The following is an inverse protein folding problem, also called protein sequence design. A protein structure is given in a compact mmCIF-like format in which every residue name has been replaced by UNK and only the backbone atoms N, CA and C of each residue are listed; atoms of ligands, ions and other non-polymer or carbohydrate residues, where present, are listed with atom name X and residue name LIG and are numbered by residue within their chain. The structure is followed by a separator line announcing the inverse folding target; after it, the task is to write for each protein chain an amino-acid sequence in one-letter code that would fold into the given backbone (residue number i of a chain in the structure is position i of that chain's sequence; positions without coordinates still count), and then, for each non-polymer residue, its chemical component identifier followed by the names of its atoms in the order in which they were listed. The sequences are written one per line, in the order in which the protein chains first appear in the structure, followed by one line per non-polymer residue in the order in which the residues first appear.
data_IF_965497016784
#
_entry.id   IF_965497016784
#
_cell.length_a   1.000
_cell.length_b   1.000
_cell.length_c   1.000
_cell.angle_alpha   90.00
_cell.angle_beta   90.00
_cell.angle_gamma   90.00
#
_symmetry.space_group_name_H-M   'P 1'
#
loop_
_entity.id
_entity.type
_entity.pdbx_description
1 polymer ?
#
# COMPACT_ATOMS: atom_id res chain seq x y z
N UNK A 1 -11.45 13.48 -9.73
CA UNK A 1 -11.77 13.50 -9.67
C UNK A 1 -11.72 12.59 -9.72
N UNK A 2 -11.69 12.96 -9.72
CA UNK A 2 -12.13 12.25 -9.99
C UNK A 2 -12.37 11.11 -9.82
N UNK A 3 -12.24 10.64 -9.63
CA UNK A 3 -12.50 9.98 -9.43
C UNK A 3 -12.48 9.43 -9.85
N UNK A 4 -12.47 8.65 -9.84
CA UNK A 4 -12.51 7.98 -10.19
C UNK A 4 -12.45 7.19 -9.92
N UNK A 5 -13.05 7.01 -9.61
CA UNK A 5 -13.34 6.25 -10.10
C UNK A 5 -13.62 5.24 -9.78
N UNK A 6 -13.92 4.92 -10.40
CA UNK A 6 -13.61 4.94 -10.28
C UNK A 6 -14.08 3.88 -10.35
N UNK A 7 -14.17 3.66 -10.35
CA UNK A 7 -14.45 3.10 -10.34
C UNK A 7 -14.59 1.85 -10.51
N UNK A 8 -14.78 1.82 -10.50
CA UNK A 8 -14.89 0.81 -10.42
C UNK A 8 -15.18 -0.05 -10.43
N UNK A 9 -15.32 0.02 -10.44
CA UNK A 9 -15.94 -0.78 -10.22
C UNK A 9 -16.49 -1.49 -10.40
N UNK A 10 -16.32 -1.86 -10.29
CA UNK A 10 -16.64 -2.50 -10.61
C UNK A 10 -16.37 -3.25 -10.46
N UNK A 11 -16.85 -3.09 -10.47
CA UNK A 11 -17.30 -4.20 -11.03
C UNK A 11 -17.30 -5.52 -10.98
N UNK A 12 -17.21 -5.90 -10.91
CA UNK A 12 -17.33 -6.90 -11.35
C UNK A 12 -16.83 -7.96 -10.29
N UNK A 13 -16.59 -7.40 -9.88
CA UNK A 13 -16.41 -8.11 -8.05
C UNK A 13 -15.65 -9.01 -7.78
N UNK A 14 -14.94 -9.57 -9.32
CA UNK A 14 -13.90 -11.25 -8.77
C UNK A 14 -12.61 -10.96 -7.89
N UNK A 15 -12.44 -9.64 -7.85
CA UNK A 15 -11.09 -9.34 -7.25
C UNK A 15 -10.68 -9.06 -5.79
N UNK A 16 -12.15 -8.44 -5.21
CA UNK A 16 -12.13 -8.43 -3.89
C UNK A 16 -11.90 -6.83 -3.99
N UNK A 17 -12.48 -6.09 -2.93
CA UNK A 17 -12.32 -5.24 -2.23
C UNK A 17 -11.36 -3.98 -2.46
N UNK A 18 -10.79 -2.78 -3.13
CA UNK A 18 -9.80 -2.34 -2.86
C UNK A 18 -10.06 -1.30 -1.84
N UNK A 19 -9.14 -1.67 -0.59
CA UNK A 19 -9.09 -0.99 0.45
C UNK A 19 -7.53 -0.09 0.70
N UNK A 20 -7.89 0.68 1.79
CA UNK A 20 -6.83 1.83 2.44
C UNK A 20 -6.04 1.49 3.51
N UNK A 21 -4.80 1.49 3.56
CA UNK A 21 -4.12 1.48 5.09
C UNK A 21 -3.63 3.36 5.23
N UNK A 22 -3.40 3.38 6.45
CA UNK A 22 -2.56 4.71 6.97
C UNK A 22 -1.59 4.08 7.79
N UNK A 23 -0.27 3.67 7.11
CA UNK A 23 0.95 3.01 7.94
C UNK A 23 1.54 4.18 8.43
N UNK A 24 1.26 5.79 8.75
CA UNK A 24 1.98 6.89 9.05
C UNK A 24 2.70 6.52 10.48
N UNK A 25 2.05 5.57 11.65
CA UNK A 25 2.37 5.54 12.74
C UNK A 25 3.67 4.82 13.04
N UNK A 26 3.93 3.77 11.61
CA UNK A 26 4.99 2.97 11.19
C UNK A 26 6.18 3.86 11.16
N UNK A 27 6.26 5.10 10.76
CA UNK A 27 7.24 5.94 10.51
C UNK A 27 8.05 6.50 11.22
N UNK A 28 9.34 5.87 11.47
CA UNK A 28 10.32 6.48 12.73
C UNK A 28 11.38 6.73 12.55
N UNK A 29 11.89 7.60 11.50
CA UNK A 29 13.21 7.29 10.56
C UNK A 29 14.17 6.72 10.91
N UNK A 30 13.70 5.03 11.03
CA UNK A 30 14.80 3.93 10.54
C UNK A 30 13.87 2.95 10.20
N UNK A 31 12.76 2.56 10.29
CA UNK A 31 12.06 1.58 9.79
C UNK A 31 11.44 1.93 8.18
N UNK A 32 12.18 0.33 7.07
CA UNK A 32 11.91 0.83 6.13
C UNK A 32 10.87 -1.24 6.16
N UNK A 33 10.54 -1.81 6.67
CA UNK A 33 9.43 -2.81 6.40
C UNK A 33 8.22 -1.68 6.87
N UNK A 34 7.05 -1.90 6.82
CA UNK A 34 5.82 -1.99 6.73
C UNK A 34 4.90 -2.39 6.69
N UNK A 35 3.64 -3.01 7.55
CA UNK A 35 3.22 -3.86 7.62
C UNK A 35 1.60 -3.75 7.75
N UNK A 36 0.60 -4.24 6.63
CA UNK A 36 -0.36 -3.75 6.22
C UNK A 36 -1.14 -4.67 7.47
N UNK A 37 -2.11 -3.96 7.50
CA UNK A 37 -3.40 -4.67 8.70
C UNK A 37 -4.03 -5.84 8.19
N UNK A 38 -3.66 -6.35 7.32
CA UNK A 38 -4.12 -7.62 6.70
C UNK A 38 -3.33 -8.12 5.53
N UNK A 39 -3.66 -9.21 4.93
CA UNK A 39 -2.74 -9.82 4.02
C UNK A 39 -3.40 -9.51 2.43
N UNK A 40 -2.67 -8.81 1.72
CA UNK A 40 -3.00 -8.37 0.09
C UNK A 40 -2.48 -9.06 -0.04
N UNK A 41 -3.04 -9.77 -1.86
CA UNK A 41 -2.55 -9.62 -2.97
C UNK A 41 -1.37 -9.23 -3.57
N UNK A 42 -0.65 -10.05 -4.16
CA UNK A 42 -0.14 -9.75 -4.57
C UNK A 42 0.08 -9.06 -6.04
N UNK A 43 1.08 -7.85 -5.82
CA UNK A 43 0.69 -6.97 -7.26
C UNK A 43 -0.14 -5.78 -7.16
N UNK A 44 -0.92 -6.07 -5.96
CA UNK A 44 -2.22 -4.76 -5.96
C UNK A 44 -1.63 -3.64 -4.92
N UNK A 45 -0.67 -3.87 -4.60
CA UNK A 45 0.20 -2.98 -3.39
C UNK A 45 -0.01 -1.82 -4.25
N UNK A 46 -0.33 -0.24 -3.55
CA UNK A 46 -0.09 0.79 -3.95
C UNK A 46 0.69 2.07 -3.13
N UNK A 47 2.07 1.75 -2.89
CA UNK A 47 2.32 3.03 -1.51
C UNK A 47 2.28 4.48 -2.21
N UNK A 48 1.92 5.17 -1.23
CA UNK A 48 1.82 6.67 -1.40
C UNK A 48 2.92 6.91 -0.25
N UNK A 49 3.73 7.94 -0.59
CA UNK A 49 4.70 8.80 0.59
C UNK A 49 4.23 9.96 0.41
N UNK A 50 4.50 10.66 1.41
CA UNK A 50 3.54 12.12 1.88
C UNK A 50 2.83 12.66 0.27
N UNK A 51 1.95 11.86 0.31
CA UNK A 51 0.84 11.68 -1.60
C UNK A 51 2.03 11.92 -2.72
N UNK A 52 3.09 11.30 -2.38
CA UNK A 52 3.45 10.55 -4.31
C UNK A 52 4.01 9.32 -3.92
N UNK A 53 2.97 8.67 -4.91
CA UNK A 53 3.25 7.00 -5.52
C UNK A 53 4.28 6.97 -5.86
N UNK A 54 4.88 5.63 -4.85
CA UNK A 54 5.90 4.61 -5.25
C UNK A 54 5.70 4.04 -6.66
N UNK A 55 7.23 3.38 -6.87
CA UNK A 55 7.42 2.60 -8.02
C UNK A 55 7.52 1.47 -7.31
N UNK A 56 6.86 0.19 -7.54
CA UNK A 56 7.10 -1.13 -7.46
C UNK A 56 8.34 -1.39 -7.56
N UNK A 57 9.40 -2.00 -7.33
CA UNK A 57 10.41 -2.71 -7.84
C UNK A 57 11.60 -1.58 -7.95
N UNK A 58 11.27 -0.43 -7.49
CA UNK A 58 12.42 1.21 -7.52
C UNK A 58 12.43 1.48 -6.29
N UNK A 59 11.34 1.96 -5.77
CA UNK A 59 11.37 2.52 -4.54
C UNK A 59 10.72 1.31 -3.02
N UNK A 60 10.04 0.78 -3.65
CA UNK A 60 9.84 -0.01 -2.32
C UNK A 60 9.76 -1.42 -3.33
N UNK A 61 9.44 -2.20 -2.48
CA UNK A 61 9.68 -3.84 -2.96
C UNK A 61 8.70 -4.21 -2.30
N UNK A 62 7.54 -5.69 -2.21
CA UNK A 62 6.45 -6.16 -1.65
C UNK A 62 7.61 -7.55 -1.18
N UNK A 63 7.09 -7.67 0.27
CA UNK A 63 8.08 -8.62 0.92
C UNK A 63 7.66 -10.01 1.03
N UNK A 64 6.38 -9.87 1.31
CA UNK A 64 5.57 -10.99 1.03
C UNK A 64 3.78 -10.20 1.41
N UNK A 65 3.05 -11.37 2.30
CA UNK A 65 1.39 -11.46 2.03
C UNK A 65 1.12 -9.99 3.05
N UNK A 66 1.81 -9.61 4.12
CA UNK A 66 1.34 -8.60 4.76
C UNK A 66 2.90 -7.44 4.92
N UNK A 67 3.15 -7.46 4.58
CA UNK A 67 4.49 -6.75 4.69
C UNK A 67 5.23 -6.18 3.25
N UNK A 68 5.57 -5.06 3.17
CA UNK A 68 6.60 -4.17 2.27
C UNK A 68 7.83 -3.81 2.97
N UNK A 69 8.49 -3.68 1.77
CA UNK A 69 10.15 -2.60 2.48
C UNK A 69 10.17 -1.41 1.44
N UNK A 70 10.76 -0.47 1.98
CA UNK A 70 11.21 0.73 1.24
C UNK A 70 12.54 0.50 0.68
N UNK A 71 12.80 0.97 -0.50
CA UNK A 71 14.36 0.81 -0.51
C UNK A 71 15.19 1.67 -0.94
N UNK A 72 14.54 3.11 -1.62
CA UNK A 72 15.52 3.86 -1.81
C UNK A 72 14.66 5.31 -1.03
N UNK A 73 13.97 5.06 0.22
CA UNK A 73 14.06 5.96 0.81
C UNK A 73 13.22 5.53 2.51
N UNK A 74 13.80 6.10 3.51
CA UNK A 74 13.63 5.46 5.01
C UNK A 74 12.11 7.21 5.50
N UNK A 75 11.24 6.25 5.57
CA UNK A 75 10.06 7.79 6.46
C UNK A 75 10.56 8.20 7.59
N UNK A 76 10.39 9.58 8.11
CA UNK A 76 10.40 9.75 9.08
C UNK A 76 9.46 9.74 9.98
N UNK A 77 9.39 9.95 10.94
CA UNK A 77 8.42 10.77 12.54
C UNK A 77 8.01 11.65 11.47
N UNK A 78 6.32 11.70 11.67
CA UNK A 78 5.22 12.64 11.37
C UNK A 78 5.39 12.80 9.55
N UNK A 79 6.18 12.32 8.67
CA UNK A 79 5.58 11.58 7.62
C UNK A 79 4.24 10.76 7.32
N UNK A 80 4.16 10.82 5.64
CA UNK A 80 2.45 10.14 5.74
C UNK A 80 2.89 9.09 4.60
N UNK A 81 2.27 7.70 5.36
CA UNK A 81 2.64 6.86 4.19
C UNK A 81 1.51 5.56 4.17
N UNK A 82 0.55 6.49 3.25
CA UNK A 82 -0.75 5.25 3.16
C UNK A 82 -0.49 4.16 2.18
N UNK A 83 -0.98 3.32 1.66
CA UNK A 83 -1.29 2.44 0.74
C UNK A 83 -2.75 2.04 0.61
N UNK A 84 -2.54 1.78 -1.05
CA UNK A 84 -3.86 0.92 -1.35
C UNK A 84 -3.75 -0.50 -1.54
N UNK A 85 -4.72 -1.44 -1.43
CA UNK A 85 -4.11 -2.40 -1.28
C UNK A 85 -5.76 -3.45 -2.17
N UNK A 86 -5.43 -4.71 -2.74
CA UNK A 86 -6.56 -5.54 -2.60
C UNK A 86 -6.59 -6.59 -1.45
N UNK A 87 -7.72 -6.65 -0.71
CA UNK A 87 -7.14 -7.83 0.34
C UNK A 87 -7.34 -9.46 -0.24
N UNK A 88 -6.63 -10.12 0.36
CA UNK A 88 -6.45 -11.55 0.08
C UNK A 88 -7.48 -12.11 0.40
N UNK A 89 -8.52 -12.53 -0.19
CA UNK A 89 -9.61 -13.39 0.30
C UNK A 89 -9.23 -14.86 0.22
N UNK A 90 -9.56 -15.24 1.70
CA UNK A 90 -9.62 -16.76 2.20
C UNK A 90 -10.38 -17.79 1.74
N UNK A 91 -11.30 -16.62 1.35
CA UNK A 91 -12.66 -18.17 0.42
C UNK A 91 -12.36 -18.17 -0.95
#
# INVERSE_FOLDING_TARGET
MFRFAFFINESGGTGGDMKQADLSSQCDGSNTSFELPEEYQAGSLRVYYNGVRQVEGETFSEHNSTTFTTTDFTPETGDFLTVDYIAESST
#
